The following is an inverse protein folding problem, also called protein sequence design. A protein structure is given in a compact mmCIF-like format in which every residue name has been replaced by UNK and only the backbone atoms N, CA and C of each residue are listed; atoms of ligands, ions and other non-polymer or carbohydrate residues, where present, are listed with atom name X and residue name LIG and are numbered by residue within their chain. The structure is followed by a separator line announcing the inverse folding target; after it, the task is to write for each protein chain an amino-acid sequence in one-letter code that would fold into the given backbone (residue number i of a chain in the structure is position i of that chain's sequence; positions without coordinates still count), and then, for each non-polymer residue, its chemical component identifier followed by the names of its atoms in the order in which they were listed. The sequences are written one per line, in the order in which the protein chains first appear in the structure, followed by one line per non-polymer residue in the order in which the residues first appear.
data_IF_986616655912
#
_entry.id   IF_986616655912
#
_cell.length_a   1.000
_cell.length_b   1.000
_cell.length_c   1.000
_cell.angle_alpha   90.00
_cell.angle_beta   90.00
_cell.angle_gamma   90.00
#
_symmetry.space_group_name_H-M   'P 1'
#
loop_
_entity.id
_entity.type
_entity.pdbx_description
1 polymer ?
#
# COMPACT_ATOMS: atom_id res chain seq x y z
N UNK A 1 0.35 11.32 -13.08
CA UNK A 1 1.37 11.00 -12.78
C UNK A 1 1.59 11.01 -11.21
N UNK A 2 2.36 10.12 -10.77
CA UNK A 2 2.35 9.73 -9.07
C UNK A 2 3.73 10.30 -8.64
N UNK A 3 3.76 10.73 -7.54
CA UNK A 3 5.41 11.19 -6.56
C UNK A 3 5.45 10.48 -5.95
N UNK A 4 6.88 10.15 -5.96
CA UNK A 4 7.97 9.19 -5.33
C UNK A 4 8.03 10.09 -3.78
N UNK A 5 7.19 9.68 -2.76
CA UNK A 5 7.58 9.94 -1.49
C UNK A 5 9.01 9.27 -0.71
N UNK A 6 9.08 8.00 -0.91
CA UNK A 6 9.59 7.31 -0.03
C UNK A 6 10.59 6.17 -1.10
N UNK A 7 11.48 5.97 -0.96
CA UNK A 7 12.48 4.63 -1.26
C UNK A 7 13.33 4.15 -0.81
N UNK A 8 13.03 2.86 -0.21
CA UNK A 8 13.87 2.11 0.31
C UNK A 8 14.22 0.42 -0.34
N UNK A 9 15.47 0.05 0.49
CA UNK A 9 15.42 -1.46 -0.08
C UNK A 9 15.37 -2.54 0.88
N UNK A 10 14.37 -3.30 0.95
CA UNK A 10 13.68 -4.33 1.42
C UNK A 10 14.33 -5.13 1.66
N UNK A 11 14.85 -6.17 2.49
CA UNK A 11 14.74 -7.81 2.53
C UNK A 11 13.64 -8.33 3.58
N UNK A 12 13.11 -9.12 2.50
CA UNK A 12 11.48 -9.57 2.94
C UNK A 12 11.77 -10.66 4.14
N UNK A 13 10.93 -10.97 4.91
CA UNK A 13 10.64 -11.45 5.94
C UNK A 13 11.96 -10.92 6.96
N UNK A 14 12.47 -9.87 7.33
CA UNK A 14 12.90 -8.71 8.36
C UNK A 14 11.90 -7.65 8.54
N UNK A 15 11.68 -7.63 9.78
CA UNK A 15 10.68 -6.65 10.24
C UNK A 15 11.30 -5.24 9.94
N UNK A 16 10.30 -4.41 9.62
CA UNK A 16 10.03 -2.92 8.73
C UNK A 16 9.02 -2.60 9.02
N UNK A 17 8.97 -1.00 9.07
CA UNK A 17 8.12 -0.15 9.41
C UNK A 17 8.21 1.12 8.71
N UNK A 18 7.78 1.56 7.64
CA UNK A 18 7.58 2.91 6.64
C UNK A 18 6.58 3.38 6.57
N UNK A 19 6.59 4.61 6.93
CA UNK A 19 5.50 5.12 6.97
C UNK A 19 5.64 7.01 6.28
N UNK A 20 4.76 7.06 5.60
CA UNK A 20 4.73 8.72 4.94
C UNK A 20 3.16 9.48 4.77
N UNK A 21 3.23 10.45 5.13
CA UNK A 21 1.97 11.40 5.02
C UNK A 21 1.98 11.50 3.49
N UNK A 22 -0.06 11.82 3.42
CA UNK A 22 -0.28 12.66 1.58
C UNK A 22 0.52 13.74 1.70
N UNK A 23 0.92 13.87 0.51
CA UNK A 23 1.60 15.15 0.17
C UNK A 23 0.83 16.26 0.08
N UNK A 24 -0.88 16.31 -0.12
CA UNK A 24 -1.81 17.06 -0.07
C UNK A 24 -3.15 17.30 1.05
N UNK A 25 -2.69 16.26 1.43
CA UNK A 25 -3.79 16.04 3.00
C UNK A 25 -2.89 15.63 3.65
N UNK A 26 -2.31 16.37 4.95
CA UNK A 26 -1.87 16.28 5.85
C UNK A 26 -2.71 14.68 6.96
N UNK A 27 -4.20 15.05 6.94
CA UNK A 27 -4.79 13.97 7.63
C UNK A 27 -4.21 12.30 7.32
N UNK A 28 -3.98 12.26 6.09
CA UNK A 28 -3.94 11.00 5.11
C UNK A 28 -2.73 10.48 5.43
N UNK A 29 -2.34 9.61 5.69
CA UNK A 29 -0.96 8.52 5.88
C UNK A 29 -1.19 7.27 5.28
N UNK A 30 0.51 6.62 5.07
CA UNK A 30 0.16 4.66 4.86
C UNK A 30 1.33 4.80 5.58
N UNK A 31 1.23 3.11 5.78
CA UNK A 31 2.44 2.91 6.57
C UNK A 31 2.58 0.87 5.91
N UNK A 32 3.61 1.10 5.21
CA UNK A 32 4.11 -0.71 4.70
C UNK A 32 5.05 -0.91 6.52
N UNK A 33 4.25 -2.38 6.60
CA UNK A 33 4.81 -2.89 7.61
C UNK A 33 5.19 -4.60 6.91
N UNK A 34 6.62 -4.70 7.33
CA UNK A 34 6.74 -6.33 7.09
C UNK A 34 7.12 -6.70 8.88
N UNK A 35 6.04 -7.62 9.16
CA UNK A 35 6.53 -8.34 10.60
C UNK A 35 7.85 -9.66 10.64
N UNK A 36 7.79 -10.02 9.74
CA UNK A 36 8.50 -11.10 9.65
C UNK A 36 8.20 -12.83 9.19
N UNK A 37 6.85 -12.26 8.96
CA UNK A 37 5.74 -13.54 8.28
C UNK A 37 5.06 -13.02 7.15
N UNK A 38 4.60 -11.87 7.13
CA UNK A 38 3.88 -11.36 6.30
C UNK A 38 3.93 -9.84 5.92
N UNK A 39 3.92 -9.10 4.92
CA UNK A 39 4.02 -7.94 4.59
C UNK A 39 2.68 -7.72 4.60
N UNK A 40 2.48 -5.77 5.11
CA UNK A 40 0.79 -5.32 5.05
C UNK A 40 0.91 -4.08 4.62
N UNK A 41 -0.30 -2.92 4.13
CA UNK A 41 0.09 -1.78 3.70
C UNK A 41 -1.53 -1.19 4.55
N UNK A 42 -0.80 -0.44 5.14
CA UNK A 42 -2.33 0.28 5.76
C UNK A 42 -2.68 1.88 5.25
N UNK A 43 -3.81 1.90 5.33
CA UNK A 43 -4.19 3.15 5.14
C UNK A 43 -4.96 3.66 6.54
N UNK A 44 -4.28 5.00 6.77
CA UNK A 44 -4.04 6.37 8.12
C UNK A 44 -5.03 7.34 7.74
N UNK A 45 -6.30 7.57 8.36
CA UNK A 45 -6.97 8.90 8.40
C UNK A 45 -6.73 9.17 9.93
N UNK A 46 -5.89 10.21 10.48
CA UNK A 46 -5.62 10.63 11.64
C UNK A 46 -6.98 11.71 12.39
N UNK A 47 -7.91 11.76 11.39
CA UNK A 47 -8.82 12.35 11.77
C UNK A 47 -9.80 11.55 12.76
N UNK A 48 -10.00 10.11 12.23
CA UNK A 48 -10.87 8.94 12.86
C UNK A 48 -10.16 8.68 14.24
N UNK A 49 -11.37 8.05 14.85
CA UNK A 49 -11.01 8.02 16.24
C UNK A 49 -10.20 6.54 16.49
N UNK A 50 -10.25 5.68 15.81
CA UNK A 50 -9.09 4.78 15.33
C UNK A 50 -8.64 4.89 13.48
N UNK A 51 -7.38 5.27 13.99
CA UNK A 51 -6.26 6.00 12.43
C UNK A 51 -6.03 4.66 11.62
N UNK A 52 -5.92 3.50 12.05
CA UNK A 52 -5.87 2.87 10.96
C UNK A 52 -7.60 2.68 10.52
N UNK A 53 -7.55 3.06 8.82
CA UNK A 53 -9.05 2.90 8.31
C UNK A 53 -9.14 1.94 7.27
N UNK A 54 -8.04 0.94 6.62
CA UNK A 54 -8.79 -0.25 5.88
C UNK A 54 -6.52 -0.53 5.72
N UNK A 55 -6.83 -2.06 5.16
CA UNK A 55 -5.37 -3.22 5.45
C UNK A 55 -5.33 -3.51 4.22
N UNK A 56 -4.52 -4.06 3.68
CA UNK A 56 -4.10 -4.84 2.48
C UNK A 56 -3.05 -5.60 3.05
N UNK A 57 -3.30 -7.36 2.70
CA UNK A 57 -1.92 -8.12 2.18
C UNK A 57 -1.40 -8.22 1.53
N UNK A 58 0.17 -7.50 1.43
CA UNK A 58 0.72 -7.57 0.22
C UNK A 58 1.48 -8.55 -0.56
N UNK A 59 2.11 -9.77 1.40
CA UNK A 59 3.02 -11.07 0.61
C UNK A 59 2.46 -11.94 1.87
N UNK A 60 2.92 -12.74 1.28
CA UNK A 60 3.22 -13.61 3.08
C UNK A 60 4.51 -14.37 2.24
N UNK A 61 5.88 -14.43 3.56
CA UNK A 61 6.98 -14.95 3.76
C UNK A 61 7.25 -16.62 2.86
N UNK A 62 6.41 -17.32 3.54
CA UNK A 62 5.88 -18.37 3.28
C UNK A 62 6.33 -19.09 1.44
N UNK A 63 5.67 -17.72 0.71
CA UNK A 63 5.31 -18.00 -0.69
C UNK A 63 6.40 -17.65 -1.92
N UNK A 64 7.15 -17.05 -0.79
CA UNK A 64 7.95 -16.02 -1.45
C UNK A 64 9.43 -16.83 -1.68
N UNK A 65 10.01 -16.81 -3.08
CA UNK A 65 11.30 -17.39 -2.97
C UNK A 65 12.53 -16.60 -3.42
N UNK A 66 13.94 -16.73 -2.91
CA UNK A 66 15.31 -16.43 -2.85
C UNK A 66 14.97 -14.97 -1.76
N UNK A 67 14.55 -14.80 -0.71
CA UNK A 67 14.32 -14.16 0.47
C UNK A 67 15.65 -13.18 0.71
N UNK A 68 16.78 -13.91 0.03
CA UNK A 68 18.13 -12.99 0.72
C UNK A 68 18.08 -11.77 -0.56
N UNK A 69 17.33 -11.62 -1.35
CA UNK A 69 17.72 -10.58 -2.27
C UNK A 69 16.74 -9.39 -1.81
N UNK A 70 17.54 -8.33 -1.74
CA UNK A 70 16.40 -6.96 -1.60
C UNK A 70 15.49 -6.48 -2.88
N UNK A 71 14.53 -6.19 -2.62
CA UNK A 71 13.48 -6.11 -3.17
C UNK A 71 13.53 -4.23 -3.01
N UNK A 72 13.45 -3.57 -4.00
CA UNK A 72 12.79 -1.54 -3.63
C UNK A 72 11.53 -1.63 -3.43
N UNK A 73 11.55 -0.85 -2.47
CA UNK A 73 10.56 -0.53 -2.03
C UNK A 73 9.75 0.72 -1.98
N UNK A 74 8.96 0.96 -2.48
CA UNK A 74 8.30 2.59 -3.10
C UNK A 74 7.20 2.46 -2.30
N UNK A 75 7.12 3.76 -2.03
CA UNK A 75 5.70 4.49 -1.52
C UNK A 75 5.12 6.22 -2.45
N UNK A 76 4.37 6.19 -3.86
CA UNK A 76 4.03 6.81 -3.86
C UNK A 76 2.53 7.55 -4.00
N UNK A 77 2.65 8.82 -3.89
CA UNK A 77 1.07 9.75 -3.74
C UNK A 77 0.74 10.15 -5.16
N UNK A 78 -0.70 9.95 -5.61
CA UNK A 78 -1.38 10.86 -6.75
C UNK A 78 -1.08 12.38 -6.25
N UNK A 79 -1.40 12.77 -7.25
CA UNK A 79 -0.96 14.14 -7.15
C UNK A 79 -1.94 15.71 -6.23
N UNK A 80 -2.84 15.14 -6.28
CA UNK A 80 -3.73 15.00 -5.28
C UNK A 80 -4.03 14.72 -4.14
N UNK A 81 -3.16 13.83 -3.82
CA UNK A 81 -2.91 13.39 -3.05
C UNK A 81 -3.67 12.25 -2.02
N UNK A 82 -4.98 11.88 -2.64
CA UNK A 82 -5.75 11.37 -2.62
C UNK A 82 -5.78 9.48 -2.76
N UNK A 83 -4.63 9.42 -3.38
CA UNK A 83 -4.15 7.87 -3.47
C UNK A 83 -2.58 7.73 -3.26
N UNK A 84 -2.60 6.59 -2.78
CA UNK A 84 -1.50 5.96 -2.12
C UNK A 84 -0.80 4.39 -3.03
N UNK A 85 0.26 4.49 -3.43
CA UNK A 85 0.94 3.00 -3.76
C UNK A 85 1.76 2.69 -3.21
N UNK A 86 2.03 1.72 -2.88
CA UNK A 86 2.80 0.61 -2.50
C UNK A 86 3.67 -0.14 -4.11
N UNK A 87 4.90 0.18 -4.27
CA UNK A 87 5.27 -0.31 -5.28
C UNK A 87 6.66 -1.00 -4.68
N UNK A 88 6.62 -2.58 -5.40
CA UNK A 88 7.58 -3.59 -4.98
C UNK A 88 8.48 -3.52 -6.58
N UNK A 89 9.55 -3.29 -6.82
CA UNK A 89 10.18 -3.28 -7.64
C UNK A 89 9.68 -2.66 -8.87
N UNK A 90 9.23 -1.73 -8.64
CA UNK A 90 8.24 -0.77 -9.26
C UNK A 90 7.14 -1.20 -10.20
N UNK A 91 6.46 -2.43 -9.76
CA UNK A 91 5.17 -2.72 -10.33
C UNK A 91 4.66 -2.19 -8.76
N UNK A 92 3.05 -1.95 -8.79
CA UNK A 92 2.09 -2.11 -7.51
C UNK A 92 1.48 -3.16 -7.11
N UNK A 93 1.69 -3.48 -5.49
CA UNK A 93 1.16 -4.80 -4.65
C UNK A 93 0.05 -4.43 -4.14
N UNK A 94 0.21 -2.90 -3.38
CA UNK A 94 -1.21 -2.52 -3.14
C UNK A 94 -1.33 -1.24 -3.15
N UNK A 95 -2.42 -0.16 -3.20
CA UNK A 95 -2.78 1.05 -3.23
C UNK A 95 -4.59 1.32 -2.38
N UNK A 96 -4.42 2.62 -2.20
CA UNK A 96 -5.71 3.04 -1.63
C UNK A 96 -6.14 4.38 -2.44
N UNK A 97 -7.59 4.08 -2.52
CA UNK A 97 -8.21 5.39 -2.82
C UNK A 97 -8.75 5.96 -1.68
N UNK A 98 -8.44 6.95 -1.34
CA UNK A 98 -9.45 7.89 -0.36
C UNK A 98 -10.52 8.65 -0.27
N UNK A 99 -10.66 8.72 -1.77
CA UNK A 99 -12.22 9.69 -2.40
C UNK A 99 -13.02 8.22 -2.51
N UNK A 100 -12.65 7.06 -2.99
CA UNK A 100 -13.56 6.59 -3.63
C UNK A 100 -13.58 5.08 -2.63
N UNK A 101 -12.51 5.21 -1.26
CA UNK A 101 -12.78 4.24 -0.19
C UNK A 101 -12.27 2.75 -1.14
N UNK A 102 -11.29 2.70 -1.75
CA UNK A 102 -10.89 1.27 -2.39
C UNK A 102 -9.58 1.03 -2.13
N UNK A 103 -9.50 -0.21 -1.33
CA UNK A 103 -7.86 -0.53 -1.20
C UNK A 103 -8.08 -1.92 -2.31
N UNK A 104 -6.95 -1.47 -3.35
CA UNK A 104 -6.30 -2.71 -3.92
C UNK A 104 -5.12 -3.58 -4.02
N UNK A 105 -5.45 -4.36 -3.66
CA UNK A 105 -4.20 -5.79 -4.00
C UNK A 105 -4.77 -7.07 -4.83
N UNK A 106 -3.66 -7.91 -5.01
CA UNK A 106 -3.20 -9.02 -5.70
C UNK A 106 -4.59 -10.54 -5.14
N UNK A 107 -4.99 -10.20 -4.05
CA UNK A 107 -6.00 -10.92 -3.06
C UNK A 107 -7.24 -10.60 -2.84
N UNK A 108 -7.03 -9.14 -3.09
CA UNK A 108 -8.76 -9.04 -1.60
C UNK A 108 -8.80 -9.10 -0.52
N UNK A 109 -7.68 -9.29 0.09
CA UNK A 109 -7.64 -9.92 1.66
C UNK A 109 -6.62 -8.83 2.53
N UNK A 110 -7.03 -8.61 3.17
CA UNK A 110 -8.12 -8.85 4.04
C UNK A 110 -9.55 -8.30 3.88
N UNK A 111 -10.49 -9.18 4.52
CA UNK A 111 -11.57 -8.62 4.07
C UNK A 111 -12.35 -7.24 4.76
N UNK A 112 -12.70 -5.72 4.04
CA UNK A 112 -12.68 -4.67 4.92
C UNK A 112 -13.83 -5.16 6.49
N UNK A 113 -13.09 -4.44 7.02
CA UNK A 113 -14.19 -4.45 8.43
C UNK A 113 -15.63 -4.56 8.31
N UNK A 114 -16.48 -5.48 8.98
CA UNK A 114 -17.56 -5.40 9.10
C UNK A 114 -18.30 -4.46 9.48
N UNK A 115 -18.62 -3.14 8.70
CA UNK A 115 -19.27 -1.76 8.73
C UNK A 115 -18.65 -0.64 8.18
N UNK A 116 -17.37 -1.10 7.51
CA UNK A 116 -16.40 -0.03 7.01
C UNK A 116 -16.95 0.18 5.41
N UNK A 117 -16.77 1.21 5.38
CA UNK A 117 -17.43 1.55 4.44
C UNK A 117 -16.15 1.57 3.03
N UNK A 118 -15.37 0.93 3.33
CA UNK A 118 -13.96 0.58 2.41
C UNK A 118 -14.95 -0.88 1.31
N UNK A 119 -14.00 -0.58 0.16
CA UNK A 119 -14.11 -1.98 -0.55
C UNK A 119 -12.63 -2.60 -1.12
N UNK A 120 -13.03 -3.80 -1.31
CA UNK A 120 -11.41 -4.18 -2.15
C UNK A 120 -11.80 -4.67 -3.66
N UNK A 121 -11.25 -4.56 -4.46
CA UNK A 121 -10.62 -5.03 -5.98
C UNK A 121 -9.28 -5.29 -6.19
N UNK A 122 -9.32 -6.00 -7.11
CA UNK A 122 -7.67 -6.71 -7.59
C UNK A 122 -7.39 -5.32 -8.65
N UNK A 123 -5.98 -5.80 -8.42
CA UNK A 123 -5.01 -4.78 -9.08
C UNK A 123 -5.25 -5.58 -10.77
N UNK A 124 -5.49 -4.91 -11.88
CA UNK A 124 -5.37 -5.33 -13.30
C UNK A 124 -4.54 -4.86 -13.94
N UNK A 125 -3.95 -5.38 -15.08
CA UNK A 125 -2.78 -4.86 -15.78
C UNK A 125 -3.44 -3.35 -16.53
N UNK A 126 -4.97 -3.29 -16.55
CA UNK A 126 -5.61 -2.15 -17.00
C UNK A 126 -5.38 -0.63 -16.21
N UNK A 127 -5.24 -1.30 -14.88
CA UNK A 127 -5.06 -0.17 -13.79
C UNK A 127 -3.12 0.28 -13.07
N UNK A 128 -2.84 -1.23 -13.68
CA UNK A 128 -1.34 -0.81 -13.83
C UNK A 128 -0.87 0.05 -14.79
N UNK A 129 -1.35 0.10 -16.00
CA UNK A 129 -1.24 0.80 -17.09
C UNK A 129 -1.40 2.21 -16.88
N UNK A 130 -3.06 2.42 -16.56
CA UNK A 130 -3.38 3.19 -16.17
C UNK A 130 -2.70 4.23 -14.72
N UNK A 131 -2.05 3.83 -14.15
CA UNK A 131 -1.30 4.45 -13.08
C UNK A 131 0.05 4.24 -13.50
N UNK A 132 0.89 3.99 -14.24
CA UNK A 132 1.92 3.70 -14.09
C UNK A 132 2.28 4.67 -15.07
N UNK A 133 1.52 5.05 -16.37
CA UNK A 133 1.71 5.97 -17.65
C UNK A 133 1.57 7.29 -17.11
N UNK A 134 2.26 8.41 -17.69
CA UNK A 134 2.58 9.54 -17.01
C UNK A 134 1.33 10.40 -17.43
#
# INVERSE_FOLDING_TARGET
MLHLVLEDRHIIGQEKRLGVHSTEQDHLAVVFEDDGETGYFYAINTQEAQPVVDSLSVYNVNGIESLQEPRQVQICWSEDGNRAFLLVNGYPHAAFDFTRLIGYNHSKYPLPELGSMWSHENITDKLVEEWLTP
#
